data_IF_139827676628
#
_entry.id   IF_139827676628
#
_cell.length_a   1.000
_cell.length_b   1.000
_cell.length_c   1.000
_cell.angle_alpha   90.00
_cell.angle_beta   90.00
_cell.angle_gamma   90.00
#
_symmetry.space_group_name_H-M   'P 1'
#
loop_
_entity.id
_entity.type
_entity.pdbx_description
1 polymer ?
#
# COMPACT_ATOMS: atom_id res chain seq x y z
N UNK A 1 -26.08 5.61 -18.99
CA UNK A 1 -24.61 6.02 -19.80
C UNK A 1 -25.14 7.89 -18.77
N UNK A 2 -24.76 8.22 -18.14
CA UNK A 2 -25.15 9.78 -17.46
C UNK A 2 -23.23 10.10 -18.04
N UNK A 3 -23.90 11.70 -18.94
CA UNK A 3 -22.48 12.21 -19.50
C UNK A 3 -22.14 12.77 -18.74
N UNK A 4 -20.96 13.10 -18.23
CA UNK A 4 -19.37 13.70 -17.71
C UNK A 4 -20.75 15.40 -17.30
N UNK A 5 -21.40 15.78 -18.03
CA UNK A 5 -21.80 16.85 -17.81
C UNK A 5 -23.04 16.61 -16.56
N UNK A 6 -23.57 15.72 -16.61
CA UNK A 6 -24.55 15.05 -15.46
C UNK A 6 -24.28 14.80 -14.04
N UNK A 7 -22.56 14.27 -14.38
CA UNK A 7 -22.23 13.98 -12.98
C UNK A 7 -21.38 15.36 -12.44
N UNK A 8 -21.01 16.30 -13.21
CA UNK A 8 -20.74 17.39 -12.82
C UNK A 8 -21.79 18.20 -12.38
N UNK A 9 -23.12 18.41 -12.65
CA UNK A 9 -24.52 18.85 -12.03
C UNK A 9 -24.65 18.18 -10.59
N UNK A 10 -24.48 16.76 -10.42
CA UNK A 10 -24.83 15.99 -9.32
C UNK A 10 -23.62 16.40 -7.82
N UNK A 11 -22.85 17.04 -8.64
CA UNK A 11 -21.40 17.47 -8.08
C UNK A 11 -21.57 19.25 -7.43
N UNK A 12 -22.63 19.69 -8.33
CA UNK A 12 -22.84 21.60 -8.38
C UNK A 12 -23.68 21.74 -6.82
N UNK A 13 -24.71 20.41 -6.57
CA UNK A 13 -25.61 20.85 -5.63
C UNK A 13 -25.20 20.00 -4.26
N UNK A 14 -24.00 20.72 -3.74
CA UNK A 14 -23.59 20.47 -2.32
C UNK A 14 -23.17 19.16 -2.57
N UNK A 15 -21.79 18.85 -2.40
CA UNK A 15 -21.04 17.83 -1.95
C UNK A 15 -20.96 17.32 -0.72
N UNK A 16 -21.83 16.23 -1.05
CA UNK A 16 -21.84 15.21 0.13
C UNK A 16 -20.51 14.60 0.34
N UNK A 17 -20.02 14.90 0.79
CA UNK A 17 -18.38 14.41 1.44
C UNK A 17 -18.76 12.60 1.91
N UNK A 18 -19.64 12.19 2.43
CA UNK A 18 -20.18 11.63 3.23
C UNK A 18 -20.38 9.83 2.13
N UNK A 19 -20.23 10.17 0.91
CA UNK A 19 -20.54 9.44 -0.02
C UNK A 19 -19.91 9.12 -1.45
N UNK A 20 -18.44 9.99 -1.43
CA UNK A 20 -17.52 9.82 -1.98
C UNK A 20 -17.30 8.32 -2.31
N UNK A 21 -17.16 7.92 -3.90
CA UNK A 21 -16.81 6.63 -3.88
C UNK A 21 -15.31 6.92 -4.88
N UNK A 22 -14.42 5.36 -5.15
CA UNK A 22 -13.22 5.60 -5.80
C UNK A 22 -13.79 6.20 -7.67
N UNK A 23 -14.41 5.78 -7.93
CA UNK A 23 -14.65 6.20 -9.12
C UNK A 23 -14.76 7.97 -9.33
N UNK A 24 -15.18 8.51 -7.70
CA UNK A 24 -15.34 10.06 -7.89
C UNK A 24 -14.13 10.46 -7.79
N UNK A 25 -13.22 9.90 -7.40
CA UNK A 25 -12.06 10.75 -7.29
C UNK A 25 -11.24 10.98 -8.25
N UNK A 26 -11.50 9.70 -9.39
CA UNK A 26 -10.65 9.57 -10.55
C UNK A 26 -11.49 10.41 -11.46
N UNK A 27 -12.43 10.42 -11.31
CA UNK A 27 -13.36 11.78 -12.04
C UNK A 27 -12.79 13.37 -11.62
N UNK A 28 -12.91 13.99 -10.48
CA UNK A 28 -12.24 14.84 -9.58
C UNK A 28 -10.58 14.95 -9.88
N UNK A 29 -9.92 14.05 -10.03
CA UNK A 29 -8.51 14.35 -10.64
C UNK A 29 -8.47 14.26 -12.18
N UNK A 30 -9.38 13.51 -12.81
CA UNK A 30 -9.13 14.20 -14.13
C UNK A 30 -9.69 15.63 -15.07
N UNK A 31 -9.91 15.95 -13.72
CA UNK A 31 -10.98 17.54 -14.41
C UNK A 31 -10.20 18.44 -13.12
N UNK A 32 -9.14 19.09 -13.88
CA UNK A 32 -8.12 20.69 -13.04
C UNK A 32 -8.75 21.38 -12.54
N UNK A 33 -10.23 21.78 -12.85
CA UNK A 33 -11.10 22.75 -12.11
C UNK A 33 -12.19 22.19 -10.82
N UNK A 34 -12.44 20.50 -11.29
CA UNK A 34 -12.87 20.08 -10.39
C UNK A 34 -12.29 19.95 -8.74
N UNK A 35 -10.62 19.43 -9.45
CA UNK A 35 -9.78 19.25 -8.42
C UNK A 35 -9.80 20.57 -7.36
N UNK A 36 -9.38 22.01 -8.27
CA UNK A 36 -8.97 22.52 -7.58
C UNK A 36 -10.42 23.19 -6.75
N UNK A 37 -11.23 23.33 -7.27
CA UNK A 37 -12.69 23.63 -5.91
C UNK A 37 -12.72 22.28 -5.47
N UNK A 38 -12.46 21.03 -5.09
CA UNK A 38 -12.52 20.29 -3.98
C UNK A 38 -11.59 20.74 -3.00
N UNK A 39 -10.19 21.14 -3.80
CA UNK A 39 -9.22 21.50 -2.66
C UNK A 39 -9.53 22.51 -2.09
N UNK A 40 -10.22 23.07 -2.73
CA UNK A 40 -10.73 25.01 -1.79
C UNK A 40 -12.04 24.90 -0.52
N UNK A 41 -12.74 23.81 -1.11
CA UNK A 41 -14.15 23.20 0.05
C UNK A 41 -13.72 21.97 0.88
N UNK A 42 -11.78 21.23 0.62
CA UNK A 42 -11.80 20.71 1.69
C UNK A 42 -11.34 21.58 2.58
N UNK A 43 -10.05 22.53 2.19
CA UNK A 43 -9.20 23.82 3.01
C UNK A 43 -10.45 24.61 4.30
N UNK A 44 -11.61 24.90 3.34
CA UNK A 44 -12.21 25.75 3.97
C UNK A 44 -13.13 24.79 5.17
N UNK A 45 -13.35 23.83 4.98
CA UNK A 45 -13.99 22.96 6.18
C UNK A 45 -12.77 22.38 6.96
N UNK A 46 -11.72 22.49 6.52
CA UNK A 46 -10.55 21.82 7.42
C UNK A 46 -10.24 23.40 8.27
N UNK A 47 -10.44 24.01 7.98
CA UNK A 47 -10.57 25.55 8.64
C UNK A 47 -11.60 25.52 10.30
N UNK A 48 -12.84 25.19 9.37
CA UNK A 48 -13.94 25.21 10.11
C UNK A 48 -13.56 24.55 11.47
N UNK A 49 -13.01 23.27 11.44
CA UNK A 49 -13.16 22.13 12.22
C UNK A 49 -11.76 22.71 13.35
N UNK A 50 -10.63 23.25 12.70
CA UNK A 50 -10.03 23.34 13.57
C UNK A 50 -9.52 24.83 13.67
N UNK A 51 -9.84 25.85 13.70
CA UNK A 51 -9.65 27.25 13.90
C UNK A 51 -7.85 27.68 14.17
N UNK A 52 -7.76 28.42 13.39
CA UNK A 52 -6.25 29.17 13.67
C UNK A 52 -4.89 28.00 12.92
N UNK A 53 -5.15 26.86 12.78
CA UNK A 53 -4.23 25.95 11.60
C UNK A 53 -4.18 26.03 10.62
N UNK A 54 -2.77 26.82 10.62
CA UNK A 54 -2.25 26.49 8.79
C UNK A 54 -2.21 25.11 8.29
N UNK A 55 -3.42 25.14 7.46
CA UNK A 55 -3.26 23.96 6.42
C UNK A 55 -2.40 23.97 5.42
N UNK A 56 -1.22 23.07 4.98
CA UNK A 56 -0.68 23.23 4.12
C UNK A 56 -1.51 22.04 2.68
N UNK A 57 -1.14 22.11 1.35
CA UNK A 57 -1.53 21.30 0.37
C UNK A 57 -1.53 19.91 0.72
N UNK A 58 -0.33 19.54 1.10
CA UNK A 58 0.40 18.07 1.99
C UNK A 58 -0.25 17.72 2.98
N UNK A 59 -1.15 18.50 3.87
CA UNK A 59 -2.23 18.18 5.09
C UNK A 59 -3.43 17.23 4.93
N UNK A 60 -3.73 18.19 3.55
CA UNK A 60 -5.15 18.50 3.22
C UNK A 60 -5.17 17.16 1.98
N UNK A 61 -3.93 16.58 1.38
CA UNK A 61 -3.65 15.53 1.00
C UNK A 61 -3.46 14.21 1.58
N UNK A 62 -2.84 14.35 2.55
CA UNK A 62 -2.71 13.36 3.41
C UNK A 62 -3.88 12.92 4.03
N UNK A 63 -4.55 14.00 4.55
CA UNK A 63 -6.03 13.71 5.32
C UNK A 63 -7.01 12.86 4.10
N UNK A 64 -7.18 13.21 2.83
CA UNK A 64 -7.88 12.80 1.99
C UNK A 64 -7.39 11.67 1.69
N UNK A 65 -6.07 10.97 1.48
CA UNK A 65 -5.77 9.76 1.78
C UNK A 65 -6.21 8.70 2.64
N UNK A 66 -6.05 9.55 3.85
CA UNK A 66 -6.29 9.22 5.22
C UNK A 66 -7.65 8.74 5.33
N UNK A 67 -8.32 9.52 4.67
CA UNK A 67 -10.31 9.31 5.00
C UNK A 67 -10.59 7.85 3.92
N UNK A 68 -10.30 8.12 3.10
CA UNK A 68 -10.31 7.37 1.69
C UNK A 68 -9.59 5.82 1.93
N UNK A 69 -8.13 5.70 2.55
CA UNK A 69 -7.99 4.62 3.05
C UNK A 69 -8.46 4.32 4.60
N UNK A 70 -8.89 5.05 4.95
CA UNK A 70 -9.97 4.95 6.31
C UNK A 70 -11.32 3.90 5.95
N UNK A 71 -11.53 3.68 4.73
CA UNK A 71 -12.84 3.00 4.41
C UNK A 71 -12.67 1.76 4.01
N UNK A 72 -10.82 1.58 3.48
CA UNK A 72 -10.48 -0.08 3.39
C UNK A 72 -10.72 -0.21 5.27
N UNK A 73 -10.69 -0.99 6.17
CA UNK A 73 -10.56 -1.71 7.45
C UNK A 73 -9.49 -3.14 6.99
N UNK A 74 -8.01 -2.41 6.61
CA UNK A 74 -7.37 -3.65 5.89
C UNK A 74 -5.89 -3.02 5.95
N UNK A 75 -5.02 -4.17 5.37
CA UNK A 75 -3.02 -3.98 5.35
C UNK A 75 -2.87 -2.03 5.27
N UNK A 76 -1.80 -2.23 5.75
CA UNK A 76 -0.93 -0.83 5.63
C UNK A 76 -0.33 -1.20 4.12
N UNK A 77 -1.06 -0.54 3.30
CA UNK A 77 -0.35 -0.33 1.64
C UNK A 77 0.61 0.89 1.92
N UNK A 78 1.57 1.13 2.14
CA UNK A 78 3.00 2.03 2.43
C UNK A 78 3.97 2.37 1.29
N UNK A 79 3.87 3.72 0.98
CA UNK A 79 5.40 3.91 -0.12
C UNK A 79 6.23 3.41 -0.20
N UNK A 80 7.26 2.81 -1.21
CA UNK A 80 8.48 2.22 -0.93
C UNK A 80 9.30 3.22 0.41
N UNK A 81 9.27 4.81 -0.10
CA UNK A 81 10.30 5.75 0.64
C UNK A 81 10.00 4.92 2.43
N UNK A 82 9.35 4.53 2.56
CA UNK A 82 9.21 4.17 4.71
C UNK A 82 10.02 2.55 4.85
N UNK A 83 10.10 1.65 3.71
CA UNK A 83 10.43 0.22 3.98
C UNK A 83 11.59 0.30 4.82
N UNK A 84 12.96 0.86 4.68
CA UNK A 84 14.01 0.72 5.35
C UNK A 84 13.70 1.62 6.45
N UNK A 85 12.79 2.15 7.19
CA UNK A 85 12.73 2.72 8.21
C UNK A 85 11.86 1.85 8.79
N UNK A 86 10.76 0.96 8.59
CA UNK A 86 9.83 -0.33 9.21
C UNK A 86 11.01 -1.15 9.43
N UNK A 87 11.60 -1.70 8.29
CA UNK A 87 12.56 -3.08 8.59
C UNK A 87 13.43 -2.54 9.47
N UNK A 88 13.98 -1.23 10.00
CA UNK A 88 14.84 -1.24 11.22
C UNK A 88 13.97 -0.84 12.34
N UNK A 89 12.82 -0.46 12.07
CA UNK A 89 11.85 -1.10 13.34
C UNK A 89 11.99 -1.98 13.77
N UNK A 90 11.25 -3.02 12.92
CA UNK A 90 10.86 -4.43 13.09
C UNK A 90 12.39 -5.12 13.99
N UNK A 91 13.60 -5.23 13.21
CA UNK A 91 15.04 -5.33 13.37
C UNK A 91 14.73 -4.76 14.96
N UNK A 92 15.03 -3.80 15.60
CA UNK A 92 15.18 -3.83 16.75
C UNK A 92 13.95 -4.07 17.73
N UNK A 93 13.00 -4.25 17.29
CA UNK A 93 12.07 -5.10 18.16
C UNK A 93 12.53 -6.53 18.37
N UNK A 94 12.66 -7.15 17.27
CA UNK A 94 13.33 -8.37 17.67
C UNK A 94 14.24 -8.62 18.44
N UNK A 95 15.24 -7.54 18.36
CA UNK A 95 16.31 -7.43 19.05
C UNK A 95 16.39 -7.18 20.52
N UNK A 96 14.97 -6.67 20.81
CA UNK A 96 14.82 -6.13 22.72
C UNK A 96 13.81 -6.99 22.71
N UNK A 97 12.84 -7.78 21.82
CA UNK A 97 12.04 -8.58 22.57
C UNK A 97 11.97 -10.13 22.34
N UNK A 98 12.81 -10.34 21.25
CA UNK A 98 13.05 -11.43 20.79
C UNK A 98 11.77 -11.49 19.78
N UNK A 99 10.52 -10.73 19.51
CA UNK A 99 9.90 -10.60 18.39
C UNK A 99 10.08 -11.31 17.34
N UNK A 100 10.53 -12.37 16.44
CA UNK A 100 10.98 -12.25 14.91
C UNK A 100 9.68 -11.87 14.10
N UNK A 101 10.41 -11.28 12.77
CA UNK A 101 9.58 -10.99 11.75
C UNK A 101 9.63 -11.20 10.17
N UNK A 102 9.00 -11.60 9.49
CA UNK A 102 9.51 -12.01 8.23
C UNK A 102 9.82 -10.65 7.31
N UNK A 103 10.44 -10.29 6.23
CA UNK A 103 10.52 -9.83 5.28
C UNK A 103 10.42 -10.70 3.51
N UNK A 104 9.52 -10.52 2.70
CA UNK A 104 8.88 -11.21 1.61
C UNK A 104 8.95 -10.14 0.69
N UNK A 105 10.23 -10.50 -0.56
CA UNK A 105 9.76 -9.86 -1.72
C UNK A 105 9.21 -10.50 -2.58
N UNK A 106 8.12 -10.00 -3.62
CA UNK A 106 7.51 -10.99 -4.67
C UNK A 106 7.67 -10.23 -6.03
N UNK A 107 8.17 -10.63 -6.57
CA UNK A 107 8.64 -9.65 -8.05
C UNK A 107 7.79 -10.43 -8.95
N UNK A 108 6.87 -9.85 -9.85
CA UNK A 108 6.15 -10.16 -11.15
C UNK A 108 6.81 -9.23 -12.14
N UNK A 109 6.24 -10.18 -13.46
CA UNK A 109 6.86 -10.42 -14.75
C UNK A 109 6.58 -8.97 -15.36
N UNK A 110 7.45 -8.94 -16.42
CA UNK A 110 7.63 -7.40 -17.17
C UNK A 110 6.52 -6.25 -17.95
N UNK A 111 5.57 -7.49 -18.11
CA UNK A 111 3.99 -6.59 -19.07
C UNK A 111 3.27 -7.60 -18.54
N UNK A 112 2.70 -7.42 -16.29
CA UNK A 112 1.49 -8.34 -16.41
C UNK A 112 0.40 -7.35 -17.45
N UNK A 113 -0.64 -8.23 -17.55
CA UNK A 113 -1.40 -7.61 -18.20
C UNK A 113 -2.87 -6.83 -17.41
N UNK A 114 -3.15 -5.40 -17.92
CA UNK A 114 -3.65 -4.11 -17.37
C UNK A 114 -4.63 -4.73 -16.03
N UNK A 115 -4.98 -4.13 -14.99
CA UNK A 115 -5.26 -4.97 -13.86
C UNK A 115 -4.78 -6.01 -13.39
N UNK A 116 -4.06 -6.93 -13.56
CA UNK A 116 -3.30 -7.78 -13.09
C UNK A 116 -1.97 -7.61 -11.78
N UNK A 117 -1.62 -6.27 -12.05
CA UNK A 117 -1.15 -5.73 -10.78
C UNK A 117 -2.16 -5.08 -9.47
N UNK A 118 -3.50 -4.29 -10.01
CA UNK A 118 -4.28 -4.27 -8.61
C UNK A 118 -4.70 -5.59 -8.29
N UNK A 119 -5.44 -6.59 -9.26
CA UNK A 119 -6.19 -8.05 -8.50
C UNK A 119 -4.62 -8.17 -7.54
N UNK A 120 -3.47 -8.59 -8.07
CA UNK A 120 -2.64 -8.87 -7.07
C UNK A 120 -2.80 -8.26 -5.47
N UNK A 121 -2.04 -6.99 -5.73
CA UNK A 121 -2.38 -6.50 -4.68
C UNK A 121 -3.63 -6.61 -3.65
N UNK A 122 -5.00 -7.25 -4.04
CA UNK A 122 -5.90 -6.65 -3.42
C UNK A 122 -6.00 -8.17 -3.05
N UNK A 123 -5.53 -9.44 -3.60
CA UNK A 123 -5.56 -10.78 -3.42
C UNK A 123 -4.57 -11.16 -2.02
N UNK A 124 -2.93 -10.06 -2.31
CA UNK A 124 -2.28 -9.93 -1.39
C UNK A 124 -2.54 -9.24 -0.11
N UNK A 125 -3.34 -8.19 -0.15
CA UNK A 125 -4.07 -7.56 0.79
C UNK A 125 -4.91 -8.68 1.85
N UNK A 126 -6.18 -9.07 1.11
CA UNK A 126 -7.07 -9.41 1.53
C UNK A 126 -6.17 -10.97 2.75
N UNK A 127 -5.60 -11.26 2.63
CA UNK A 127 -4.50 -12.74 3.34
C UNK A 127 -3.49 -11.89 4.36
N UNK A 128 -3.21 -10.88 4.27
CA UNK A 128 -2.55 -10.61 5.53
C UNK A 128 -2.99 -9.89 6.91
N UNK A 129 -2.22 -10.05 7.65
CA UNK A 129 -3.31 -9.12 8.98
C UNK A 129 -3.08 -7.57 9.21
N UNK A 130 -3.70 -6.81 10.37
CA UNK A 130 -3.68 -5.74 10.36
C UNK A 130 -2.55 -4.99 10.79
N UNK A 131 -1.67 -5.83 11.09
CA UNK A 131 -0.17 -5.49 11.62
C UNK A 131 0.65 -5.52 10.48
N UNK A 132 0.85 -6.33 9.48
CA UNK A 132 1.60 -6.38 8.36
C UNK A 132 1.19 -5.32 7.54
N UNK A 133 2.66 -4.64 6.93
CA UNK A 133 2.41 -4.27 5.88
C UNK A 133 3.24 -4.04 4.53
N UNK A 134 2.59 -3.22 3.59
CA UNK A 134 3.04 -4.01 1.91
C UNK A 134 3.31 -2.69 1.43
N UNK A 135 4.24 -2.79 0.92
CA UNK A 135 5.22 -1.57 0.03
C UNK A 135 5.36 -2.05 -1.32
N UNK A 136 5.02 -0.97 -2.17
CA UNK A 136 4.79 -0.80 -3.37
C UNK A 136 6.40 -0.21 -4.26
N UNK A 137 6.55 -1.13 -5.26
CA UNK A 137 7.85 -0.66 -6.07
C UNK A 137 8.08 -1.47 -7.77
N UNK A 138 7.15 -0.54 -8.41
CA UNK A 138 6.83 -1.02 -9.70
C UNK A 138 6.02 -2.26 -9.84
N UNK A 139 7.55 -3.15 -10.36
CA UNK A 139 6.96 -4.51 -10.61
C UNK A 139 6.91 -5.32 -9.36
N UNK A 140 7.20 -4.73 -8.34
CA UNK A 140 7.57 -5.71 -7.01
C UNK A 140 6.58 -5.25 -5.55
N UNK A 141 6.28 -6.22 -5.02
CA UNK A 141 5.76 -5.77 -3.41
C UNK A 141 6.88 -6.32 -2.61
N UNK A 142 7.15 -5.38 -1.58
CA UNK A 142 7.98 -5.88 -0.55
C UNK A 142 6.60 -5.59 0.81
N UNK A 143 6.60 -7.25 1.80
CA UNK A 143 5.96 -7.50 2.68
C UNK A 143 6.68 -7.60 3.99
N UNK A 144 6.28 -6.61 5.05
CA UNK A 144 6.85 -6.97 6.48
C UNK A 144 5.94 -7.23 7.05
N UNK A 145 6.26 -8.77 8.01
CA UNK A 145 5.19 -9.43 8.46
C UNK A 145 5.38 -9.51 10.32
N UNK A 146 5.71 -9.09 11.07
CA UNK A 146 5.08 -8.77 12.22
C UNK A 146 4.93 -10.10 13.03
N UNK A 147 6.28 -10.52 13.91
CA UNK A 147 5.48 -11.58 14.37
C UNK A 147 5.14 -13.26 13.77
N UNK A 148 6.17 -13.01 12.20
CA UNK A 148 6.24 -14.65 11.96
C UNK A 148 7.21 -15.03 11.72
N UNK A 149 6.75 -16.63 12.12
CA UNK A 149 8.04 -17.56 12.60
C UNK A 149 7.90 -18.26 11.78
N UNK A 150 9.50 -19.00 11.50
CA UNK A 150 10.42 -19.60 10.26
C UNK A 150 9.34 -20.70 9.69
N UNK A 151 8.45 -21.70 10.48
CA UNK A 151 8.13 -22.59 10.12
C UNK A 151 6.84 -22.22 9.60
N UNK A 152 6.00 -21.24 9.64
CA UNK A 152 4.59 -20.80 9.13
C UNK A 152 4.63 -19.66 8.07
N UNK A 153 6.33 -19.52 7.20
CA UNK A 153 6.55 -18.92 6.17
C UNK A 153 6.58 -19.13 5.07
N UNK A 154 6.84 -20.24 4.97
CA UNK A 154 6.43 -21.11 3.68
C UNK A 154 5.02 -21.19 3.00
N UNK A 155 3.84 -21.99 3.96
CA UNK A 155 2.70 -22.01 4.15
C UNK A 155 2.19 -20.62 3.11
N UNK A 156 2.78 -19.78 3.80
CA UNK A 156 2.13 -18.47 3.66
C UNK A 156 2.44 -18.01 2.24
N UNK A 157 3.63 -18.70 2.07
CA UNK A 157 4.05 -18.15 0.98
C UNK A 157 3.58 -18.98 -0.45
N UNK A 158 3.67 -20.07 -0.54
CA UNK A 158 2.44 -20.40 -1.06
C UNK A 158 1.24 -20.48 -1.37
N UNK A 159 0.63 -20.32 -0.52
CA UNK A 159 -0.85 -19.50 -0.49
C UNK A 159 -0.67 -18.05 -0.81
N UNK A 160 -0.01 -17.41 -1.19
CA UNK A 160 0.02 -15.98 -1.77
C UNK A 160 0.43 -16.04 -3.03
N UNK A 161 1.04 -17.01 -3.58
CA UNK A 161 1.59 -16.95 -5.13
C UNK A 161 0.37 -18.04 -5.23
N UNK A 162 -0.24 -19.18 -4.65
CA UNK A 162 -1.28 -19.50 -5.82
C UNK A 162 -3.05 -19.01 -5.72
N UNK A 163 -3.00 -17.15 -4.56
CA UNK A 163 -4.24 -16.61 -4.84
C UNK A 163 -3.35 -15.94 -6.22
N UNK A 164 -2.13 -14.72 -6.07
CA UNK A 164 -1.77 -14.32 -7.16
C UNK A 164 -1.94 -15.29 -8.56
N UNK A 165 -1.73 -15.89 -8.77
CA UNK A 165 -1.89 -17.00 -9.58
C UNK A 165 -3.18 -17.26 -10.35
N UNK A 166 -4.47 -17.68 -9.21
CA UNK A 166 -5.90 -17.31 -9.30
C UNK A 166 -6.17 -16.33 -10.01
N UNK A 167 -5.99 -15.14 -9.27
CA UNK A 167 -6.13 -14.10 -9.40
C UNK A 167 -5.97 -13.05 -10.93
N UNK A 168 -4.28 -13.43 -11.09
CA UNK A 168 -4.16 -13.23 -12.53
C UNK A 168 -4.53 -14.27 -13.80
N UNK A 169 -5.59 -15.14 -13.21
CA UNK A 169 -5.62 -16.35 -14.51
C UNK A 169 -4.93 -16.90 -14.89
N UNK A 170 -3.71 -16.98 -14.74
CA UNK A 170 -1.67 -16.92 -14.87
C UNK A 170 -1.04 -17.11 -14.13
N UNK A 171 0.02 -17.71 -14.22
CA UNK A 171 1.67 -17.78 -13.78
C UNK A 171 2.12 -16.07 -13.86
N UNK A 172 2.06 -15.31 -12.99
CA UNK A 172 2.40 -13.78 -13.23
C UNK A 172 3.40 -13.45 -12.19
N UNK A 173 4.02 -13.82 -11.62
CA UNK A 173 5.25 -13.94 -10.40
C UNK A 173 6.42 -15.11 -10.94
N UNK A 174 7.23 -14.17 -10.93
CA UNK A 174 8.52 -14.05 -11.30
C UNK A 174 9.23 -14.95 -9.95
N UNK A 175 9.12 -14.14 -8.89
CA UNK A 175 10.17 -15.06 -8.03
C UNK A 175 9.38 -14.44 -6.57
N UNK A 176 9.84 -15.11 -5.12
CA UNK A 176 9.24 -14.96 -4.36
C UNK A 176 10.29 -15.40 -3.47
N UNK A 177 10.77 -13.78 -2.40
CA UNK A 177 12.37 -13.84 -1.96
C UNK A 177 11.91 -13.76 -0.54
N UNK A 178 12.51 -14.80 0.69
CA UNK A 178 11.99 -14.17 1.85
C UNK A 178 12.74 -14.43 3.08
N UNK A 179 13.22 -13.78 4.07
CA UNK A 179 13.63 -14.14 5.11
C UNK A 179 12.76 -13.97 6.44
N UNK A 180 13.53 -14.60 7.67
CA UNK A 180 12.74 -14.21 9.12
C UNK A 180 13.88 -13.88 9.77
N UNK A 181 13.82 -12.37 10.25
CA UNK A 181 14.68 -12.13 10.97
C UNK A 181 14.34 -12.16 12.74
N UNK A 182 15.46 -13.37 13.48
CA UNK A 182 16.77 -12.89 13.33
C UNK A 182 17.54 -13.94 12.15
N UNK A 183 18.29 -13.94 11.35
CA UNK A 183 18.26 -15.25 10.21
C UNK A 183 20.21 -15.32 10.74
N UNK A 184 20.52 -16.29 11.12
CA UNK A 184 21.89 -16.82 11.14
C UNK A 184 22.64 -15.97 9.83
N UNK A 185 22.47 -15.79 8.52
CA UNK A 185 22.65 -15.61 7.12
C UNK A 185 22.86 -14.20 7.60
N UNK A 186 22.32 -13.40 8.16
CA UNK A 186 21.74 -12.12 8.33
C UNK A 186 21.56 -11.89 9.80
N UNK A 187 23.05 -11.67 10.19
CA UNK A 187 23.09 -11.67 11.78
C UNK A 187 22.53 -10.12 12.19
N UNK A 188 22.53 -9.15 11.32
CA UNK A 188 22.21 -7.13 11.88
C UNK A 188 21.44 -7.20 11.07
N UNK A 189 20.73 -5.65 11.42
CA UNK A 189 20.02 -4.91 11.27
C UNK A 189 20.07 -4.60 9.31
N UNK A 190 21.69 -4.18 9.60
CA UNK A 190 21.97 -3.42 7.86
C UNK A 190 22.04 -4.95 6.65
N UNK A 191 22.32 -6.13 7.27
CA UNK A 191 22.63 -7.19 6.15
C UNK A 191 21.16 -7.70 5.71
N UNK A 192 19.98 -7.49 6.52
CA UNK A 192 18.75 -7.49 6.31
C UNK A 192 18.09 -6.77 5.03
N UNK A 193 18.24 -5.39 5.67
CA UNK A 193 18.15 -4.47 4.70
C UNK A 193 19.11 -4.56 3.72
N UNK A 194 20.16 -4.70 3.51
CA UNK A 194 20.38 -4.78 2.03
C UNK A 194 20.26 -6.20 1.17
N UNK A 195 20.06 -6.81 2.03
CA UNK A 195 19.18 -8.05 1.08
C UNK A 195 17.86 -7.87 0.99
N UNK A 196 17.20 -7.43 1.02
CA UNK A 196 16.06 -6.24 0.81
C UNK A 196 15.79 -5.64 -0.31
N UNK A 197 16.68 -4.96 -0.20
CA UNK A 197 17.09 -3.85 -1.15
C UNK A 197 17.34 -4.28 -2.79
N UNK A 198 18.89 -5.23 -2.28
CA UNK A 198 19.07 -5.99 -3.10
C UNK A 198 18.21 -7.11 -4.34
N UNK A 199 16.99 -7.61 -3.54
CA UNK A 199 15.87 -7.76 -4.04
C UNK A 199 14.88 -7.07 -4.80
N UNK A 200 14.72 -5.86 -4.12
CA UNK A 200 14.04 -4.85 -5.25
C UNK A 200 14.55 -4.20 -5.99
N UNK A 201 15.91 -4.25 -6.35
CA UNK A 201 16.58 -3.69 -7.29
C UNK A 201 17.01 -4.63 -8.56
N UNK A 202 18.04 -6.17 -8.21
CA UNK A 202 17.84 -6.86 -9.21
C UNK A 202 16.80 -7.36 -9.54
N UNK A 203 16.65 -6.89 -11.32
CA UNK A 203 16.06 -7.93 -12.14
C UNK A 203 17.33 -7.53 -13.01
N UNK A 204 17.30 -8.87 -13.92
CA UNK A 204 17.65 -8.58 -15.15
C UNK A 204 16.87 -7.71 -16.16
#
# INVERSE_FOLDING_TARGET
MTTVTETAKRLGEGLDLSDLQEADLATICADPWLAQRFAKELAELAHEVIPGRRWSVEDLRDILEAAVRRRRDGVRVVEGRYFRKRVREQCGLADRYGDPFAVVVISLEPEPQEGVYESVLDAVVERLRKTDMVFLYKRRFALVLPRMRAESLTALVERVRELIDVGAGASVVEGIESVVYPDPARPDTQSVLDWAEDQLRTAP
#
